data_IF_439437359865
#
_entry.id   IF_439437359865
#
_cell.length_a   1.000
_cell.length_b   1.000
_cell.length_c   1.000
_cell.angle_alpha   90.00
_cell.angle_beta   90.00
_cell.angle_gamma   90.00
#
_symmetry.space_group_name_H-M   'P 1'
#
loop_
_entity.id
_entity.type
_entity.pdbx_description
1 polymer ?
#
# COMPACT_ATOMS: atom_id res chain seq x y z
N UNK A 1 -41.06 25.11 19.39
CA UNK A 1 -40.07 25.15 17.95
C UNK A 1 -38.55 24.88 18.25
N UNK A 2 -37.73 24.17 18.41
CA UNK A 2 -37.77 23.83 16.61
C UNK A 2 -36.29 23.84 16.49
N UNK A 3 -35.28 22.84 16.58
CA UNK A 3 -33.98 22.99 15.52
C UNK A 3 -33.46 21.30 15.89
N UNK A 4 -33.66 20.58 15.33
CA UNK A 4 -33.21 19.39 15.22
C UNK A 4 -31.83 18.59 15.10
N UNK A 5 -30.85 18.58 16.05
CA UNK A 5 -29.39 17.58 15.47
C UNK A 5 -30.37 16.44 15.55
N UNK A 6 -30.71 15.85 14.82
CA UNK A 6 -31.17 14.85 13.84
C UNK A 6 -30.11 14.13 12.74
N UNK A 7 -29.56 12.88 13.45
CA UNK A 7 -28.62 12.66 12.09
C UNK A 7 -27.33 11.98 12.83
N UNK A 8 -27.69 10.81 13.15
CA UNK A 8 -26.24 9.76 13.57
C UNK A 8 -25.75 9.24 12.19
N UNK A 9 -25.03 9.36 11.82
CA UNK A 9 -24.86 8.45 10.67
C UNK A 9 -24.29 7.14 11.05
N UNK A 10 -24.97 5.94 11.28
CA UNK A 10 -24.01 4.64 11.70
C UNK A 10 -23.23 4.42 10.65
N UNK A 11 -21.83 3.67 11.20
CA UNK A 11 -20.88 3.64 10.24
C UNK A 11 -21.59 2.63 9.65
N UNK A 12 -21.75 1.67 8.81
CA UNK A 12 -22.10 0.74 7.95
C UNK A 12 -21.09 0.23 7.24
N UNK A 13 -20.38 -1.34 7.20
CA UNK A 13 -19.46 -2.00 6.38
C UNK A 13 -20.35 -2.04 4.96
N UNK A 14 -19.83 -1.68 3.67
CA UNK A 14 -20.44 -2.13 3.06
C UNK A 14 -19.43 -3.03 1.98
N UNK A 15 -18.06 -3.56 2.37
CA UNK A 15 -17.76 -4.45 2.08
C UNK A 15 -16.64 -5.15 2.92
N UNK A 16 -15.86 -6.26 2.86
CA UNK A 16 -14.96 -6.97 3.32
C UNK A 16 -13.95 -7.56 2.53
N UNK A 17 -12.46 -6.76 2.50
CA UNK A 17 -11.58 -6.78 1.67
C UNK A 17 -10.72 -8.46 2.24
N UNK A 18 -10.64 -9.52 1.99
CA UNK A 18 -9.57 -10.74 2.46
C UNK A 18 -8.56 -10.36 1.65
N UNK A 19 -7.10 -10.79 2.63
CA UNK A 19 -5.93 -11.08 1.81
C UNK A 19 -6.18 -12.29 0.65
N UNK A 20 -5.44 -12.10 -0.59
CA UNK A 20 -4.98 -13.31 -1.38
C UNK A 20 -4.22 -14.33 -0.41
N UNK A 21 -4.96 -15.47 -1.11
CA UNK A 21 -4.62 -16.67 -0.19
C UNK A 21 -2.98 -16.67 -0.18
N UNK A 22 -2.68 -17.26 1.02
CA UNK A 22 -1.15 -17.48 1.78
C UNK A 22 -0.50 -15.73 1.91
N UNK A 23 -1.10 -15.11 1.57
CA UNK A 23 -0.39 -13.54 2.20
C UNK A 23 -1.20 -13.13 3.65
N UNK A 24 -2.11 -13.69 4.50
CA UNK A 24 -2.36 -13.12 5.23
C UNK A 24 -2.12 -12.69 6.95
N UNK A 25 -0.53 -12.25 7.24
CA UNK A 25 -0.11 -12.15 8.07
C UNK A 25 0.31 -10.64 8.09
N UNK A 26 -0.63 -10.11 9.11
CA UNK A 26 -1.22 -8.81 8.78
C UNK A 26 -1.42 -7.97 8.09
N UNK A 27 -2.42 -8.71 7.10
CA UNK A 27 -2.71 -7.77 5.81
C UNK A 27 -3.52 -6.22 6.31
N UNK A 28 -3.45 -5.72 5.90
CA UNK A 28 -4.10 -4.76 6.44
C UNK A 28 -3.28 -3.52 7.61
N UNK A 29 -2.11 -3.69 7.55
CA UNK A 29 -0.75 -2.67 8.39
C UNK A 29 -0.67 -1.54 7.83
N UNK A 30 -0.70 -1.69 6.96
CA UNK A 30 -0.72 -0.39 6.05
C UNK A 30 -1.74 0.10 5.05
N UNK A 31 -2.49 1.38 4.50
CA UNK A 31 -3.34 1.51 3.79
C UNK A 31 -2.48 3.18 2.71
N UNK A 32 -3.30 2.72 1.36
CA UNK A 32 -3.19 3.95 0.72
C UNK A 32 -4.29 3.87 0.21
N UNK A 33 -5.42 4.90 0.03
CA UNK A 33 -6.46 5.18 -1.23
C UNK A 33 -6.51 6.27 -2.09
N UNK A 34 -6.26 5.97 -2.69
CA UNK A 34 -5.81 7.38 -4.04
C UNK A 34 -5.86 7.01 -5.56
N UNK A 35 -7.03 7.91 -6.18
CA UNK A 35 -7.51 7.62 -7.69
C UNK A 35 -8.53 6.07 -7.66
N UNK A 36 -8.44 5.65 -8.68
CA UNK A 36 -8.91 4.19 -8.59
C UNK A 36 -8.40 3.25 -7.20
N UNK A 37 -7.19 3.11 -7.26
CA UNK A 37 -6.30 1.89 -6.22
C UNK A 37 -6.67 2.11 -4.72
N UNK A 38 -6.81 0.76 -4.53
CA UNK A 38 -6.62 0.61 -2.79
C UNK A 38 -5.53 -0.33 -2.74
N UNK A 39 -3.98 0.47 -1.96
CA UNK A 39 -3.19 -0.17 -1.78
C UNK A 39 -3.11 -0.72 -0.42
N UNK A 40 -3.03 -2.34 -0.72
CA UNK A 40 -2.89 -3.23 1.35
C UNK A 40 -1.76 -3.67 1.68
N UNK A 41 -0.75 -3.00 2.21
CA UNK A 41 0.14 -3.81 3.04
C UNK A 41 0.26 -4.91 3.62
N UNK A 42 0.65 -5.96 3.84
CA UNK A 42 0.94 -7.10 4.65
C UNK A 42 2.22 -7.22 5.08
N UNK A 43 3.13 -6.86 5.71
CA UNK A 43 4.27 -6.93 5.80
C UNK A 43 4.77 -8.31 6.39
N UNK A 44 4.36 -9.14 6.61
CA UNK A 44 3.84 -10.78 7.26
C UNK A 44 4.87 -11.07 8.28
N UNK A 45 5.44 -11.66 8.52
CA UNK A 45 6.13 -11.88 9.75
C UNK A 45 7.33 -13.25 9.37
N UNK A 46 8.23 -13.78 10.32
CA UNK A 46 9.16 -15.03 9.82
C UNK A 46 8.14 -16.17 9.33
N UNK A 47 7.30 -16.72 9.90
CA UNK A 47 6.52 -17.93 9.29
C UNK A 47 5.22 -17.53 7.72
N UNK A 48 5.71 -16.52 7.38
CA UNK A 48 5.08 -15.60 6.27
C UNK A 48 5.22 -14.45 5.61
N UNK A 49 5.16 -14.85 3.67
CA UNK A 49 5.80 -13.49 3.33
C UNK A 49 5.40 -12.28 2.82
N UNK A 50 6.04 -11.28 3.24
CA UNK A 50 5.45 -10.33 3.15
C UNK A 50 5.12 -9.95 1.80
N UNK A 51 3.68 -8.99 1.38
CA UNK A 51 2.95 -8.79 0.51
C UNK A 51 2.60 -6.95 0.58
N UNK A 52 2.04 -6.66 -1.15
CA UNK A 52 1.57 -5.81 -1.32
C UNK A 52 0.69 -6.15 -1.76
N UNK A 53 -0.83 -5.51 -1.64
CA UNK A 53 -2.05 -6.11 -2.57
C UNK A 53 -2.60 -4.74 -2.87
N UNK A 54 -2.83 -4.70 -4.67
CA UNK A 54 -3.40 -3.17 -5.06
C UNK A 54 -4.88 -4.14 -5.54
N UNK A 55 -5.56 -3.28 -4.80
CA UNK A 55 -6.95 -3.54 -5.25
C UNK A 55 -7.91 -2.23 -6.48
N UNK A 56 -8.38 -2.46 -7.49
CA UNK A 56 -8.95 -1.78 -7.72
C UNK A 56 -10.13 -1.57 -7.24
N UNK A 57 -10.95 -0.77 -7.43
CA UNK A 57 -12.20 -0.30 -6.73
C UNK A 57 -12.94 0.06 -7.38
N UNK A 58 -14.75 -0.40 -7.91
CA UNK A 58 -15.75 0.31 -8.43
C UNK A 58 -17.06 0.05 -7.83
N UNK A 59 -18.02 0.87 -8.29
CA UNK A 59 -19.25 0.59 -8.02
C UNK A 59 -20.07 0.19 -9.04
N UNK A 60 -20.81 -1.01 -8.61
CA UNK A 60 -22.04 -1.72 -9.87
C UNK A 60 -22.76 -0.57 -10.14
N UNK A 61 -23.78 -1.13 -11.46
CA UNK A 61 -25.17 -0.20 -11.92
C UNK A 61 -25.98 -0.18 -10.71
N UNK A 62 -25.80 -1.06 -9.07
CA UNK A 62 -26.82 -0.94 -8.42
C UNK A 62 -25.78 -0.42 -7.16
N UNK A 63 -25.42 0.28 -7.47
CA UNK A 63 -24.58 1.30 -6.31
C UNK A 63 -23.76 0.75 -5.27
N UNK A 64 -23.68 -0.72 -5.22
CA UNK A 64 -22.56 -1.66 -4.38
C UNK A 64 -21.05 -1.49 -4.72
N UNK A 65 -20.33 -1.16 -3.71
CA UNK A 65 -18.89 -1.14 -3.65
C UNK A 65 -18.60 -2.77 -3.54
N UNK A 66 -17.42 -3.05 -5.13
CA UNK A 66 -16.52 -3.97 -5.32
C UNK A 66 -15.30 -3.58 -5.00
N UNK A 67 -14.30 -4.87 -5.26
CA UNK A 67 -12.74 -4.41 -5.87
C UNK A 67 -12.69 -5.93 -6.47
N UNK A 68 -11.06 -5.90 -7.27
CA UNK A 68 -11.04 -7.05 -7.49
C UNK A 68 -9.20 -6.56 -7.42
N UNK A 69 -8.74 -7.83 -7.62
CA UNK A 69 -7.05 -7.63 -7.01
C UNK A 69 -6.38 -7.03 -8.91
N UNK A 70 -5.76 -5.95 -8.66
CA UNK A 70 -5.39 -5.59 -9.35
C UNK A 70 -4.30 -6.12 -10.37
N UNK A 71 -3.46 -6.15 -9.01
CA UNK A 71 -1.83 -7.16 -8.83
C UNK A 71 -1.37 -7.05 -7.58
N UNK A 72 -0.63 -7.95 -7.44
CA UNK A 72 0.04 -8.80 -5.84
C UNK A 72 1.59 -7.98 -6.45
N UNK A 73 2.46 -7.63 -4.97
CA UNK A 73 3.53 -7.41 -5.16
C UNK A 73 4.07 -8.20 -3.70
N UNK A 74 5.04 -9.28 -4.45
CA UNK A 74 5.39 -10.25 -3.09
C UNK A 74 6.90 -9.56 -3.35
N UNK A 75 7.61 -9.65 -1.86
CA UNK A 75 8.96 -9.64 -1.71
C UNK A 75 9.85 -10.83 -2.36
N UNK A 76 10.69 -10.16 -3.50
CA UNK A 76 11.41 -10.77 -4.10
C UNK A 76 12.56 -10.87 -3.73
N UNK A 77 13.19 -10.56 -2.80
CA UNK A 77 14.74 -10.49 -2.05
C UNK A 77 15.04 -11.93 -1.39
N UNK A 78 15.68 -11.57 -0.03
CA UNK A 78 16.28 -12.54 0.62
C UNK A 78 16.49 -12.38 1.85
N UNK A 79 16.39 -10.86 2.70
CA UNK A 79 16.05 -10.34 3.87
C UNK A 79 14.92 -11.70 4.94
N UNK A 80 15.31 -11.98 6.20
CA UNK A 80 14.88 -13.08 6.56
C UNK A 80 13.56 -12.22 7.06
N UNK A 81 13.58 -11.36 7.60
CA UNK A 81 12.40 -10.17 8.11
C UNK A 81 12.47 -8.49 7.26
N UNK A 82 12.30 -8.56 6.14
CA UNK A 82 12.14 -7.75 5.54
C UNK A 82 10.96 -6.58 5.30
N UNK A 83 9.95 -6.96 6.15
CA UNK A 83 9.15 -6.66 6.12
C UNK A 83 7.97 -5.48 5.50
N UNK A 84 8.49 -6.09 3.88
CA UNK A 84 7.89 -5.36 2.85
C UNK A 84 6.56 -5.39 2.82
N UNK A 85 6.07 -3.85 2.53
CA UNK A 85 4.65 -3.23 2.78
C UNK A 85 4.03 -3.03 4.31
N UNK A 86 5.21 -2.65 5.21
CA UNK A 86 4.85 -2.19 6.36
C UNK A 86 4.50 -0.74 6.66
N UNK A 87 5.27 -0.13 5.52
CA UNK A 87 4.07 1.27 5.32
C UNK A 87 4.22 1.50 3.54
N UNK A 88 2.74 2.50 2.79
CA UNK A 88 2.48 2.42 1.95
C UNK A 88 2.14 3.52 1.22
N UNK A 89 2.24 4.34 0.54
CA UNK A 89 1.71 5.44 0.02
C UNK A 89 1.72 5.77 -1.47
N UNK A 90 0.77 6.37 -2.26
CA UNK A 90 0.54 6.49 -3.80
C UNK A 90 0.09 7.81 -4.07
N UNK A 91 0.57 8.08 -5.28
CA UNK A 91 0.62 9.48 -5.77
C UNK A 91 0.04 9.24 -7.30
N UNK A 92 -1.34 9.67 -7.53
CA UNK A 92 -1.39 9.52 -9.23
C UNK A 92 -1.63 10.42 -10.19
N UNK A 93 -1.14 10.19 -11.16
CA UNK A 93 -0.83 10.99 -12.16
C UNK A 93 -1.29 11.22 -13.51
N UNK A 94 -2.56 11.20 -13.92
CA UNK A 94 -3.38 11.02 -14.96
C UNK A 94 -3.52 9.16 -14.74
N UNK A 95 -3.33 8.32 -15.63
CA UNK A 95 -3.68 6.85 -15.78
C UNK A 95 -2.41 6.36 -14.89
N UNK A 96 -1.61 7.10 -14.78
CA UNK A 96 -0.09 6.13 -14.07
C UNK A 96 -0.53 6.23 -12.29
N UNK A 97 0.23 5.35 -11.69
CA UNK A 97 0.16 5.82 -9.83
C UNK A 97 1.42 5.50 -9.51
N UNK A 98 2.07 6.27 -9.15
CA UNK A 98 3.33 5.97 -8.64
C UNK A 98 3.49 5.50 -7.01
N UNK A 99 3.54 4.58 -6.26
CA UNK A 99 3.48 3.28 -5.18
C UNK A 99 5.06 3.66 -4.25
N UNK A 100 4.78 4.33 -3.42
CA UNK A 100 6.34 3.67 -2.41
C UNK A 100 5.60 2.86 -1.48
N UNK A 101 6.28 1.42 -1.36
CA UNK A 101 6.63 0.19 -0.08
C UNK A 101 7.74 0.63 0.42
N UNK A 102 7.51 0.72 1.57
CA UNK A 102 8.84 0.42 3.27
C UNK A 102 9.10 -0.89 3.24
N UNK A 103 10.15 -0.89 3.21
CA UNK A 103 10.90 -2.44 3.73
C UNK A 103 12.00 -2.11 4.98
N UNK A 104 11.52 -1.49 5.98
CA UNK A 104 12.07 -1.12 6.96
C UNK A 104 13.35 -2.42 7.49
N UNK A 105 12.75 -3.72 7.82
CA UNK A 105 14.14 -4.49 8.16
C UNK A 105 14.93 -5.17 6.69
N UNK A 106 14.90 -4.19 5.59
CA UNK A 106 15.96 -4.32 4.65
C UNK A 106 16.58 -2.77 5.02
N UNK A 107 15.99 -1.75 5.26
CA UNK A 107 16.19 -0.33 5.29
C UNK A 107 16.15 0.44 3.84
N UNK A 108 14.54 -0.01 3.02
CA UNK A 108 14.35 0.01 2.00
C UNK A 108 13.80 0.73 1.82
N UNK A 109 13.15 1.37 0.76
CA UNK A 109 12.00 1.83 0.06
C UNK A 109 11.76 1.61 -1.20
N UNK A 110 11.00 0.99 -1.98
CA UNK A 110 10.52 0.23 -3.05
C UNK A 110 9.45 1.00 -3.98
N UNK A 111 9.49 1.34 -5.19
CA UNK A 111 9.15 2.29 -5.46
C UNK A 111 8.59 1.25 -7.28
N UNK A 112 6.91 1.57 -7.04
CA UNK A 112 6.58 1.04 -8.14
C UNK A 112 5.62 1.93 -9.02
N UNK A 113 5.49 1.66 -10.45
CA UNK A 113 4.49 2.33 -11.53
C UNK A 113 3.29 1.21 -11.57
N UNK A 114 2.23 1.87 -10.85
CA UNK A 114 0.99 1.66 -11.40
C UNK A 114 0.50 1.68 -12.99
N UNK A 115 0.09 0.86 -13.98
CA UNK A 115 -0.33 1.47 -15.19
C UNK A 115 -1.93 0.84 -15.55
N UNK A 116 -2.64 1.72 -14.84
CA UNK A 116 -4.21 1.43 -14.93
C UNK A 116 -4.66 0.37 -16.41
N UNK A 117 -3.89 1.56 -17.17
CA UNK A 117 -4.83 1.16 -18.76
C UNK A 117 -4.03 0.15 -19.01
N UNK A 118 -2.36 -0.25 -18.89
CA UNK A 118 -1.70 -1.55 -19.68
C UNK A 118 -1.91 -2.87 -18.28
N UNK A 119 -2.55 -2.76 -17.61
CA UNK A 119 -2.75 -3.32 -16.53
C UNK A 119 -1.66 -4.06 -15.82
N UNK A 120 -0.74 -3.47 -15.56
CA UNK A 120 0.75 -3.74 -14.62
C UNK A 120 0.83 -2.51 -13.75
N UNK A 121 1.56 -3.86 -13.08
CA UNK A 121 2.17 -3.08 -11.85
C UNK A 121 4.19 -3.12 -11.96
N UNK A 122 4.77 -2.25 -12.39
CA UNK A 122 5.90 -2.21 -12.75
C UNK A 122 7.00 -2.13 -11.64
N UNK A 123 8.08 -2.88 -11.39
CA UNK A 123 8.99 -2.11 -10.20
C UNK A 123 10.00 -0.95 -11.18
N UNK A 124 9.84 0.29 -10.23
CA UNK A 124 10.66 1.66 -10.88
C UNK A 124 11.82 1.90 -9.69
N UNK A 125 12.30 1.61 -9.35
CA UNK A 125 12.99 1.94 -8.41
C UNK A 125 13.40 1.24 -7.47
N UNK A 126 14.71 1.37 -6.40
CA UNK A 126 14.81 1.01 -4.54
C UNK A 126 15.42 2.29 -4.11
N UNK A 127 15.54 2.34 -3.24
CA UNK A 127 15.70 3.60 -1.99
C UNK A 127 16.01 3.39 -1.08
N UNK A 128 17.29 3.77 -0.76
CA UNK A 128 18.37 3.45 0.35
C UNK A 128 18.62 4.86 0.96
N UNK A 129 19.20 5.00 2.26
CA UNK A 129 19.64 5.79 3.39
C UNK A 129 20.98 5.93 2.51
N UNK A 130 21.55 7.28 2.81
CA UNK A 130 22.92 8.01 2.27
C UNK A 130 24.01 6.70 2.24
N UNK A 131 24.68 6.13 1.52
CA UNK A 131 25.98 5.24 1.43
C UNK A 131 26.88 5.58 2.74
N UNK A 132 27.33 7.10 2.56
CA UNK A 132 27.72 7.54 4.20
C UNK A 132 27.03 7.25 5.48
N UNK A 133 26.20 6.89 5.68
CA UNK A 133 25.42 6.24 6.65
C UNK A 133 25.53 4.79 6.92
N UNK A 134 26.61 4.18 7.65
CA UNK A 134 27.13 3.00 7.55
C UNK A 134 25.69 2.09 8.52
N UNK A 135 24.54 2.38 9.39
CA UNK A 135 23.72 2.05 10.12
C UNK A 135 22.51 1.52 9.08
N UNK A 136 22.82 0.09 9.39
CA UNK A 136 22.07 -0.92 8.81
C UNK A 136 20.34 -1.20 9.67
N UNK A 137 20.24 -0.39 10.48
CA UNK A 137 19.30 -0.48 11.60
C UNK A 137 18.66 1.20 11.48
N UNK A 138 18.72 1.82 10.88
CA UNK A 138 17.62 3.17 11.45
C UNK A 138 16.65 2.69 10.46
N UNK A 139 16.47 1.23 10.40
CA UNK A 139 14.74 0.97 9.18
C UNK A 139 14.24 1.84 8.44
N UNK A 140 14.79 2.39 7.81
CA UNK A 140 14.85 3.28 6.50
C UNK A 140 13.49 2.75 5.59
N UNK A 141 12.34 3.46 5.72
CA UNK A 141 10.95 2.89 4.90
C UNK A 141 10.21 3.03 6.12
N UNK A 142 10.53 2.77 7.15
CA UNK A 142 9.55 2.40 8.35
C UNK A 142 8.32 3.83 8.35
N UNK A 143 8.36 4.74 7.88
CA UNK A 143 7.11 5.44 7.38
C UNK A 143 7.66 5.76 5.97
N UNK A 144 6.17 6.45 5.06
CA UNK A 144 6.51 6.82 3.55
C UNK A 144 5.46 7.69 3.78
N UNK A 145 5.73 9.76 3.23
CA UNK A 145 4.58 10.18 2.52
C UNK A 145 5.07 10.68 1.03
N UNK A 146 4.00 10.32 0.51
CA UNK A 146 4.03 11.87 -1.03
C UNK A 146 3.12 13.35 -0.60
N UNK A 147 4.20 14.12 -0.96
CA UNK A 147 3.45 15.59 -1.38
C UNK A 147 3.99 16.12 -2.30
N UNK A 148 3.07 15.97 -3.51
CA UNK A 148 3.77 16.99 -4.94
C UNK A 148 4.69 15.89 -5.46
N UNK A 149 5.59 16.48 -5.52
CA UNK A 149 7.22 15.48 -6.24
C UNK A 149 8.12 15.04 -5.66
N UNK A 150 7.71 15.70 -4.16
CA UNK A 150 8.66 15.08 -2.80
C UNK A 150 8.20 13.71 -2.39
N UNK A 151 9.22 13.04 -2.08
CA UNK A 151 9.18 11.77 -1.22
C UNK A 151 9.57 12.01 0.07
N UNK A 152 8.79 11.64 1.38
CA UNK A 152 9.36 11.69 2.71
C UNK A 152 9.99 10.44 3.43
N UNK A 153 10.54 10.24 3.80
CA UNK A 153 10.89 8.77 4.22
C UNK A 153 11.83 8.75 5.26
N UNK A 154 10.76 8.51 6.26
CA UNK A 154 11.39 7.74 7.89
C UNK A 154 12.07 6.67 7.85
#
# INVERSE_FOLDING_TARGET
DGSGYGGHRSWTTDMELLPPRGTSSHFGASLSLGGEFLVVGAPGNTSAPSYVGVFRLWRSQEGLLSADEFCGLAYAGQHPDPRFGASVTQASRGHDTLLLVGAPGENRVYSFLLRALAGSCEPLDTLAPDPADPSSTDEFGFSVALAGQHALIG
#
